data_IF_908139975963
#
_entry.id   IF_908139975963
#
_cell.length_a   1.000
_cell.length_b   1.000
_cell.length_c   1.000
_cell.angle_alpha   90.00
_cell.angle_beta   90.00
_cell.angle_gamma   90.00
#
_symmetry.space_group_name_H-M   'P 1'
#
loop_
_entity.id
_entity.type
_entity.pdbx_description
1 polymer ?
#
# COMPACT_ATOMS: atom_id res chain seq x y z
N UNK A 1 -7.06 -16.15 -2.36
CA UNK A 1 -6.00 -15.51 -4.04
C UNK A 1 -6.11 -14.35 -4.18
N UNK A 2 -5.11 -13.13 -4.64
CA UNK A 2 -5.15 -11.75 -4.40
C UNK A 2 -5.63 -11.91 -6.44
N UNK A 3 -6.75 -10.88 -6.50
CA UNK A 3 -7.32 -11.00 -7.54
C UNK A 3 -7.14 -8.75 -8.14
N UNK A 4 -6.89 -8.76 -9.81
CA UNK A 4 -7.13 -7.88 -10.27
C UNK A 4 -8.68 -7.27 -10.82
N UNK A 5 -9.42 -6.24 -9.69
CA UNK A 5 -10.73 -6.32 -9.96
C UNK A 5 -10.79 -5.15 -11.24
N UNK A 6 -10.02 -4.25 -11.21
CA UNK A 6 -9.99 -3.23 -11.87
C UNK A 6 -8.31 -2.93 -12.71
N UNK A 7 -8.26 -2.36 -14.07
CA UNK A 7 -7.19 -2.10 -14.82
C UNK A 7 -6.79 -0.11 -14.36
N UNK A 8 -5.79 0.19 -14.51
CA UNK A 8 -5.97 1.87 -14.43
C UNK A 8 -7.16 2.28 -15.54
N UNK A 9 -7.77 3.17 -14.96
CA UNK A 9 -7.99 4.15 -15.37
C UNK A 9 -8.63 5.66 -14.65
N UNK A 10 -9.12 6.17 -15.49
CA UNK A 10 -9.73 7.56 -15.00
C UNK A 10 -11.57 7.55 -14.49
N UNK A 11 -12.03 6.95 -15.01
CA UNK A 11 -13.31 6.07 -14.63
C UNK A 11 -13.13 5.92 -13.09
N UNK A 12 -13.78 6.78 -12.42
CA UNK A 12 -14.51 6.53 -11.34
C UNK A 12 -15.69 6.00 -10.50
N UNK A 13 -16.39 5.61 -11.49
CA UNK A 13 -18.07 4.71 -11.82
C UNK A 13 -16.94 3.65 -11.78
N UNK A 14 -16.78 2.85 -12.32
CA UNK A 14 -15.84 1.59 -12.52
C UNK A 14 -15.20 1.20 -11.96
N UNK A 15 -14.45 2.07 -10.41
CA UNK A 15 -13.74 1.58 -9.33
C UNK A 15 -14.90 1.61 -8.42
N UNK A 16 -15.78 2.35 -8.23
CA UNK A 16 -17.09 2.09 -7.56
C UNK A 16 -17.59 0.93 -7.70
N UNK A 17 -18.26 0.88 -8.38
CA UNK A 17 -19.05 -0.38 -8.84
C UNK A 17 -18.22 -1.48 -8.75
N UNK A 18 -16.73 -2.07 -8.78
CA UNK A 18 -16.33 -3.24 -8.60
C UNK A 18 -15.69 -2.96 -7.14
N UNK A 19 -15.68 -1.92 -6.06
CA UNK A 19 -15.45 -2.21 -5.02
C UNK A 19 -16.69 -2.89 -4.59
N UNK A 20 -17.91 -2.27 -4.62
CA UNK A 20 -19.39 -2.93 -4.27
C UNK A 20 -19.54 -4.08 -4.37
N UNK A 21 -18.79 -4.87 -5.13
CA UNK A 21 -18.74 -6.34 -5.40
C UNK A 21 -17.96 -7.23 -4.47
N UNK A 22 -16.75 -6.45 -3.90
CA UNK A 22 -15.96 -6.56 -3.12
C UNK A 22 -16.12 -7.19 -1.60
N UNK A 23 -15.82 -8.80 -1.08
CA UNK A 23 -16.36 -9.00 0.23
C UNK A 23 -15.28 -9.36 0.97
N UNK A 24 -15.36 -9.39 2.41
CA UNK A 24 -14.14 -9.90 2.78
C UNK A 24 -14.00 -11.19 3.02
N UNK A 25 -12.79 -12.06 2.26
CA UNK A 25 -12.52 -13.12 2.34
C UNK A 25 -11.29 -13.77 3.04
N UNK A 26 -11.08 -14.51 3.68
CA UNK A 26 -9.41 -15.48 4.06
C UNK A 26 -8.75 -14.44 4.91
N UNK A 27 -7.49 -14.53 4.37
CA UNK A 27 -6.21 -14.23 5.08
C UNK A 27 -5.26 -13.12 4.07
N UNK A 28 -5.16 -11.65 4.80
CA UNK A 28 -4.48 -11.17 4.24
C UNK A 28 -2.55 -11.76 3.77
N UNK A 29 -2.74 -11.30 2.46
CA UNK A 29 -1.35 -11.93 1.92
C UNK A 29 -0.45 -10.93 1.71
N UNK A 30 0.17 -9.86 2.56
CA UNK A 30 1.23 -8.51 1.95
C UNK A 30 2.00 -8.37 0.81
N UNK A 31 2.90 -9.50 0.67
CA UNK A 31 3.94 -9.91 -0.04
C UNK A 31 3.29 -10.50 -1.26
N UNK A 32 2.39 -11.15 -1.33
CA UNK A 32 1.74 -11.25 -2.75
C UNK A 32 1.03 -10.32 -3.35
N UNK A 33 0.24 -9.38 -2.54
CA UNK A 33 -0.75 -8.22 -2.78
C UNK A 33 0.45 -6.94 -3.14
N UNK A 34 0.78 -6.80 -2.91
CA UNK A 34 2.11 -5.78 -2.76
C UNK A 34 3.18 -6.01 -4.86
N UNK A 35 3.54 -7.99 -4.76
CA UNK A 35 3.69 -8.04 -6.00
C UNK A 35 3.31 -7.95 -7.52
N UNK A 36 1.81 -7.96 -6.95
CA UNK A 36 0.24 -8.18 -8.32
C UNK A 36 0.26 -6.89 -8.36
N UNK A 37 0.03 -5.76 -7.84
CA UNK A 37 -0.12 -4.65 -8.01
C UNK A 37 1.36 -3.86 -8.36
N UNK A 38 2.59 -4.40 -7.96
CA UNK A 38 3.49 -3.82 -8.97
C UNK A 38 3.66 -4.55 -10.49
N UNK A 39 3.34 -5.40 -10.89
CA UNK A 39 2.94 -6.37 -12.14
C UNK A 39 1.90 -5.03 -12.79
N UNK A 40 0.77 -4.99 -12.14
CA UNK A 40 -0.05 -4.15 -12.70
C UNK A 40 0.34 -2.56 -13.24
N UNK A 41 1.06 -2.13 -12.29
CA UNK A 41 2.05 -1.21 -12.29
C UNK A 41 2.54 -1.07 -13.94
N UNK A 42 3.07 -2.07 -14.11
CA UNK A 42 3.84 -2.40 -15.30
C UNK A 42 3.14 -2.09 -16.67
N UNK A 43 1.64 -2.10 -16.55
CA UNK A 43 1.00 -2.02 -17.61
C UNK A 43 0.44 -1.04 -17.82
N UNK A 44 1.12 0.65 -17.37
CA UNK A 44 0.60 1.55 -17.45
C UNK A 44 0.67 2.12 -18.78
N UNK A 45 -0.45 3.45 -18.75
CA UNK A 45 -0.30 3.74 -20.42
C UNK A 45 0.77 4.63 -20.34
N UNK A 46 1.06 5.45 -19.62
CA UNK A 46 2.36 6.60 -18.96
C UNK A 46 3.14 5.91 -18.76
N UNK A 47 4.74 6.34 -19.13
CA UNK A 47 5.79 5.89 -18.70
C UNK A 47 6.21 6.74 -18.17
N UNK A 48 5.82 8.00 -17.81
CA UNK A 48 6.56 9.25 -17.08
C UNK A 48 5.27 9.28 -15.67
N UNK A 49 4.45 8.99 -15.87
CA UNK A 49 4.18 9.15 -14.35
C UNK A 49 4.63 8.26 -13.35
N UNK A 50 4.13 8.54 -11.84
CA UNK A 50 5.28 8.18 -10.67
C UNK A 50 4.24 7.24 -10.24
N UNK A 51 5.35 5.94 -10.19
CA UNK A 51 4.78 4.51 -9.97
C UNK A 51 4.25 4.77 -8.07
N UNK A 52 2.84 4.43 -7.42
CA UNK A 52 2.63 4.49 -6.70
C UNK A 52 1.97 3.82 -5.98
N UNK A 53 1.65 2.90 -4.86
CA UNK A 53 0.72 1.85 -3.95
C UNK A 53 0.70 2.39 -3.07
N UNK A 54 -0.54 2.43 -2.68
CA UNK A 54 -1.68 2.82 -1.57
C UNK A 54 -2.13 1.03 -0.82
N UNK A 55 -1.39 0.87 0.57
CA UNK A 55 -2.02 -0.27 0.60
C UNK A 55 -2.80 -0.24 2.39
N UNK A 56 -3.94 -0.54 2.24
CA UNK A 56 -5.01 -0.39 3.45
C UNK A 56 -4.76 -2.06 4.12
N UNK A 57 -4.31 -1.93 5.31
CA UNK A 57 -3.63 -2.91 6.13
C UNK A 57 -4.31 -3.13 7.95
N UNK A 58 -5.17 -3.69 7.20
CA UNK A 58 -6.61 -3.65 8.74
C UNK A 58 -6.00 -5.16 9.71
N UNK A 59 -5.19 -6.03 9.28
CA UNK A 59 -5.55 -7.31 10.00
C UNK A 59 -3.73 -7.54 10.30
N UNK A 60 -3.36 -8.65 11.24
CA UNK A 60 -1.84 -9.34 11.05
C UNK A 60 -1.03 -9.48 10.09
N UNK A 61 -0.48 -8.89 9.80
CA UNK A 61 0.70 -9.69 8.52
C UNK A 61 2.15 -10.51 9.17
N UNK A 62 1.45 -11.61 8.78
CA UNK A 62 2.38 -13.22 8.79
C UNK A 62 3.45 -13.05 8.50
N UNK A 63 3.85 -12.45 7.20
CA UNK A 63 4.72 -12.24 6.49
C UNK A 63 6.45 -12.11 7.38
N UNK A 64 7.40 -12.55 6.91
CA UNK A 64 8.60 -12.48 7.61
C UNK A 64 9.44 -11.49 7.11
N UNK A 65 10.08 -10.66 8.11
CA UNK A 65 10.30 -9.54 7.91
C UNK A 65 11.47 -9.44 6.88
N UNK A 66 12.24 -10.94 6.47
CA UNK A 66 13.50 -10.86 5.69
C UNK A 66 12.82 -10.85 4.40
N UNK A 67 11.71 -11.34 4.27
CA UNK A 67 10.66 -10.86 3.01
C UNK A 67 10.12 -10.08 2.55
N UNK A 68 9.49 -9.13 3.75
CA UNK A 68 9.39 -8.10 3.17
C UNK A 68 10.80 -6.95 2.87
N UNK A 69 11.52 -7.14 3.79
CA UNK A 69 13.08 -6.15 3.30
C UNK A 69 13.71 -6.68 1.69
N UNK A 70 13.60 -7.96 1.27
CA UNK A 70 13.89 -8.09 -0.04
C UNK A 70 12.85 -7.58 -0.77
N UNK A 71 11.40 -7.26 -0.12
CA UNK A 71 10.44 -6.90 -1.38
C UNK A 71 10.71 -5.60 -1.59
N UNK A 72 10.75 -4.51 -0.44
CA UNK A 72 11.06 -3.45 -0.15
C UNK A 72 12.19 -3.13 -1.20
N UNK A 73 13.36 -3.85 -1.26
CA UNK A 73 14.49 -3.56 -1.98
C UNK A 73 14.29 -3.06 -3.61
N UNK A 74 13.79 -4.39 -4.09
CA UNK A 74 13.22 -4.53 -5.44
C UNK A 74 11.93 -3.69 -5.92
N UNK A 75 11.41 -2.79 -4.85
CA UNK A 75 10.48 -1.85 -5.66
C UNK A 75 11.03 -0.30 -5.34
N UNK A 76 12.32 -0.12 -4.39
CA UNK A 76 13.22 0.71 -4.81
C UNK A 76 13.67 0.80 -5.85
N UNK A 77 14.62 -0.51 -6.39
CA UNK A 77 14.77 -0.27 -7.70
C UNK A 77 14.01 -0.12 -8.92
N UNK A 78 13.06 -0.55 -8.76
CA UNK A 78 12.12 -0.32 -9.71
C UNK A 78 11.39 1.14 -9.52
N UNK A 79 11.55 1.79 -8.75
CA UNK A 79 11.50 3.28 -8.66
C UNK A 79 9.92 3.22 -7.71
N UNK A 80 9.17 2.48 -7.62
CA UNK A 80 7.64 2.24 -6.85
C UNK A 80 7.45 2.80 -5.41
N UNK A 81 6.93 3.64 -4.75
CA UNK A 81 6.19 4.06 -3.76
C UNK A 81 5.20 3.76 -3.29
N UNK A 82 5.51 3.22 -1.75
CA UNK A 82 4.02 2.28 -1.48
C UNK A 82 4.08 3.14 0.21
N UNK A 83 2.88 3.90 0.15
CA UNK A 83 1.97 4.16 1.23
C UNK A 83 1.43 2.99 2.16
N UNK A 84 1.49 2.90 3.30
CA UNK A 84 0.53 1.79 4.34
C UNK A 84 -0.11 2.57 5.47
N UNK A 85 -1.14 2.45 5.30
CA UNK A 85 -2.30 2.93 6.13
C UNK A 85 -2.47 1.54 7.06
N UNK A 86 -1.92 1.61 8.16
CA UNK A 86 -2.24 0.39 8.89
C UNK A 86 -3.41 0.85 10.46
N UNK A 87 -3.93 -0.29 10.42
CA UNK A 87 -5.20 0.19 11.82
C UNK A 87 -5.71 -1.31 11.98
N UNK A 88 -6.15 -0.85 13.46
CA UNK A 88 -6.72 -2.19 13.99
C UNK A 88 -5.51 -2.53 14.39
N UNK A 89 -4.70 -3.22 14.02
CA UNK A 89 -3.65 -3.81 14.58
C UNK A 89 -2.13 -3.19 14.58
N UNK A 90 -2.13 -2.42 15.47
CA UNK A 90 -0.85 -1.42 15.07
C UNK A 90 0.29 -2.48 16.13
N UNK A 91 -0.04 -2.95 17.21
CA UNK A 91 1.04 -3.57 18.04
C UNK A 91 1.97 -4.44 17.45
N UNK A 92 1.26 -5.03 16.32
CA UNK A 92 2.11 -6.66 15.78
C UNK A 92 2.49 -6.22 14.24
N UNK A 93 1.81 -4.90 13.73
CA UNK A 93 2.24 -4.97 12.39
C UNK A 93 2.97 -3.49 12.30
N UNK A 94 3.14 -2.80 13.46
CA UNK A 94 3.99 -1.42 12.74
C UNK A 94 5.96 -1.48 13.28
N UNK A 95 6.04 -2.09 13.79
CA UNK A 95 7.57 -2.72 13.63
C UNK A 95 8.26 -3.21 12.30
N UNK A 96 7.53 -4.29 11.70
CA UNK A 96 7.49 -4.94 10.41
C UNK A 96 6.94 -3.93 9.15
N UNK A 97 6.43 -2.87 9.64
CA UNK A 97 5.65 -2.19 8.20
C UNK A 97 6.79 -1.06 8.27
N UNK A 98 7.03 -0.38 9.54
CA UNK A 98 8.18 0.46 9.10
C UNK A 98 9.92 0.19 8.94
N UNK A 99 9.88 -1.05 9.29
CA UNK A 99 11.17 -1.38 8.95
C UNK A 99 11.26 -1.83 7.02
N UNK A 100 9.77 -2.38 6.31
CA UNK A 100 9.56 -2.62 4.83
C UNK A 100 9.50 -0.57 4.53
N UNK A 101 9.12 0.12 4.93
CA UNK A 101 8.77 1.35 4.45
C UNK A 101 10.59 2.21 4.79
N UNK A 102 11.43 1.66 5.86
CA UNK A 102 12.55 2.70 6.04
C UNK A 102 13.97 2.06 5.21
N UNK A 103 13.32 0.70 4.75
CA UNK A 103 13.81 0.15 3.56
C UNK A 103 13.83 0.67 2.26
N UNK A 104 12.63 0.76 1.97
CA UNK A 104 12.05 1.77 0.80
C UNK A 104 12.32 2.68 0.51
N UNK A 105 12.71 3.69 1.31
CA UNK A 105 12.96 5.05 1.27
C UNK A 105 14.24 5.35 1.19
N UNK A 106 14.96 3.92 1.76
CA UNK A 106 16.34 4.41 2.05
C UNK A 106 17.13 5.12 2.53
N UNK A 107 18.20 5.90 2.52
CA UNK A 107 19.10 6.45 2.49
C UNK A 107 18.70 7.96 2.60
N UNK A 108 17.36 7.93 1.55
CA UNK A 108 17.22 9.39 0.83
C UNK A 108 15.61 9.80 1.55
N UNK A 109 14.93 9.19 2.63
CA UNK A 109 14.18 9.63 3.39
C UNK A 109 12.72 9.75 2.88
N UNK A 110 12.56 9.60 0.74
CA UNK A 110 11.67 10.32 0.75
C UNK A 110 10.61 9.41 -0.10
N UNK A 111 9.28 9.59 -0.55
CA UNK A 111 8.45 8.99 -0.95
C UNK A 111 7.15 7.72 -1.16
N UNK A 112 7.62 7.25 0.31
CA UNK A 112 6.41 6.04 1.05
C UNK A 112 6.42 6.67 2.43
N UNK A 113 5.29 6.47 3.09
CA UNK A 113 5.12 6.84 4.19
C UNK A 113 3.88 5.73 4.94
N UNK A 114 4.48 5.22 6.00
CA UNK A 114 3.50 4.79 7.37
C UNK A 114 2.40 5.48 7.96
N UNK A 115 1.38 5.34 7.70
CA UNK A 115 0.10 5.85 8.63
C UNK A 115 -0.25 5.15 9.28
N UNK A 116 -0.13 4.99 10.85
CA UNK A 116 -0.97 4.14 12.02
C UNK A 116 -1.61 4.57 12.66
N UNK A 117 -3.32 4.36 11.85
CA UNK A 117 -4.11 5.03 12.81
C UNK A 117 -4.80 4.10 13.78
N UNK A 118 -4.91 4.70 14.93
CA UNK A 118 -5.40 4.55 16.20
C UNK A 118 -6.40 3.92 16.19
N UNK A 119 -7.12 2.99 17.34
CA UNK A 119 -8.30 2.92 17.29
C UNK A 119 -9.56 3.80 17.61
N UNK A 120 -10.29 4.12 16.90
CA UNK A 120 -10.89 5.72 16.89
C UNK A 120 -12.11 5.85 15.77
N UNK A 121 -12.88 6.51 16.05
CA UNK A 121 -14.23 7.05 14.73
C UNK A 121 -14.14 7.45 13.88
N UNK A 122 -13.01 7.87 13.06
CA UNK A 122 -12.80 8.35 11.81
C UNK A 122 -11.08 8.16 11.35
N UNK A 123 -11.31 7.13 10.54
CA UNK A 123 -9.45 6.58 9.85
C UNK A 123 -9.61 7.77 8.18
N UNK A 124 -11.21 8.55 7.96
CA UNK A 124 -11.11 9.83 6.87
C UNK A 124 -9.74 10.83 7.51
N UNK A 125 -10.52 11.07 9.01
CA UNK A 125 -10.00 12.16 9.06
C UNK A 125 -8.19 12.26 9.43
N UNK A 126 -7.82 10.84 9.71
CA UNK A 126 -6.11 10.39 9.59
C UNK A 126 -5.64 10.65 8.80
N UNK A 127 -6.58 10.03 7.60
CA UNK A 127 -6.01 10.02 5.87
C UNK A 127 -5.80 11.62 5.52
N UNK A 128 -6.54 12.57 5.81
CA UNK A 128 -6.69 13.85 5.41
C UNK A 128 -5.37 14.50 6.02
N UNK A 129 -5.37 14.11 7.62
CA UNK A 129 -3.91 14.98 7.91
C UNK A 129 -2.29 14.21 7.15
N UNK A 130 -2.67 13.63 6.66
CA UNK A 130 -1.53 12.39 6.50
C UNK A 130 -0.68 12.95 5.47
N UNK A 131 0.64 12.75 5.61
CA UNK A 131 1.38 12.74 4.31
C UNK A 131 0.93 12.33 2.87
N UNK A 132 0.15 11.01 3.19
CA UNK A 132 -0.86 10.44 1.56
C UNK A 132 -1.13 11.08 0.58
N UNK A 133 -1.99 12.33 1.24
CA UNK A 133 -2.90 13.05 0.78
C UNK A 133 -2.95 14.68 0.84
N UNK A 134 -1.47 15.15 2.11
CA UNK A 134 -0.98 16.43 1.68
C UNK A 134 0.33 16.52 0.54
N UNK A 135 0.88 15.30 0.01
CA UNK A 135 1.82 15.33 -0.85
C UNK A 135 1.16 15.91 -2.34
N UNK A 136 0.03 15.95 -2.51
CA UNK A 136 -0.77 16.50 -3.73
C UNK A 136 -0.27 17.82 -3.90
N UNK A 137 0.55 18.55 -3.90
CA UNK A 137 0.55 19.76 -3.94
C UNK A 137 1.90 20.15 -5.41
#
# INVERSE_FOLDING_TARGET
DCEVLTTLTPDTGRILSKLHTVQPKGKITFCTGIRVAHLALKHRQGKNHKMRIIAFVGSPVEDNEKDLVKLAKRLKKEKVNVDIINFGEEEVNTEKLTAFVNTLNGKDGTGSHLVTVPPGPSLADALISSPILAGEG
#
